data_IF_045845808987
#
_entry.id   IF_045845808987
#
_cell.length_a   1.000
_cell.length_b   1.000
_cell.length_c   1.000
_cell.angle_alpha   90.00
_cell.angle_beta   90.00
_cell.angle_gamma   90.00
#
_symmetry.space_group_name_H-M   'P 1'
#
loop_
_entity.id
_entity.type
_entity.pdbx_description
1 polymer ?
#
# COMPACT_ATOMS: atom_id res chain seq x y z
N UNK A 1 10.58 22.07 -12.48
CA UNK A 1 9.71 21.83 -11.29
C UNK A 1 10.70 21.94 -10.10
N UNK A 2 10.49 21.89 -9.10
CA UNK A 2 11.37 22.37 -8.12
C UNK A 2 11.73 21.02 -7.06
N UNK A 3 13.03 20.17 -7.40
CA UNK A 3 13.84 19.29 -7.31
C UNK A 3 13.06 18.50 -6.24
N UNK A 4 12.90 19.34 -4.80
CA UNK A 4 11.51 18.31 -4.20
C UNK A 4 10.48 18.54 -3.91
N UNK A 5 9.93 18.96 -4.81
CA UNK A 5 8.13 18.86 -4.97
C UNK A 5 7.84 17.32 -6.17
N UNK A 6 9.21 16.98 -6.87
CA UNK A 6 9.33 15.91 -7.63
C UNK A 6 9.73 14.33 -6.58
N UNK A 7 10.68 15.05 -5.67
CA UNK A 7 11.03 13.93 -4.80
C UNK A 7 9.56 13.42 -4.08
N UNK A 8 8.25 14.60 -3.71
CA UNK A 8 7.62 14.39 -2.65
C UNK A 8 6.63 13.87 -3.44
N UNK A 9 6.25 14.04 -5.05
CA UNK A 9 5.38 13.37 -5.58
C UNK A 9 5.90 11.63 -6.19
N UNK A 10 6.78 11.73 -6.68
CA UNK A 10 7.27 10.31 -7.01
C UNK A 10 7.24 9.25 -5.37
N UNK A 11 7.81 9.94 -4.41
CA UNK A 11 7.63 8.95 -3.35
C UNK A 11 6.08 8.69 -2.64
N UNK A 12 4.84 9.91 -2.71
CA UNK A 12 3.82 9.19 -3.04
C UNK A 12 3.41 8.34 -4.22
N UNK A 13 3.66 8.02 -5.21
CA UNK A 13 3.16 7.73 -6.29
C UNK A 13 3.95 6.22 -5.88
N UNK A 14 5.25 5.99 -5.54
CA UNK A 14 5.58 4.49 -5.02
C UNK A 14 5.25 3.70 -3.96
N UNK A 15 4.73 5.04 -2.88
CA UNK A 15 3.52 4.30 -1.65
C UNK A 15 2.52 3.61 -1.99
N UNK A 16 1.62 4.30 -2.85
CA UNK A 16 0.69 4.30 -3.38
C UNK A 16 0.54 3.09 -4.22
N UNK A 17 1.53 2.57 -4.81
CA UNK A 17 1.70 1.36 -5.94
C UNK A 17 2.61 0.00 -4.82
N UNK A 18 3.24 0.21 -4.48
CA UNK A 18 3.96 -0.80 -3.42
C UNK A 18 2.86 -0.94 -2.37
N UNK A 19 2.63 0.03 -1.39
CA UNK A 19 1.79 -0.28 -0.08
C UNK A 19 0.94 -1.11 -0.76
N UNK A 20 0.31 -1.19 -1.64
CA UNK A 20 -1.28 -1.89 -2.21
C UNK A 20 -0.49 -3.30 -2.43
N UNK A 21 0.70 -3.54 -3.40
CA UNK A 21 1.14 -4.81 -3.43
C UNK A 21 1.33 -6.05 -2.21
N UNK A 22 1.71 -4.63 -1.43
CA UNK A 22 2.22 -5.16 -0.31
C UNK A 22 1.41 -5.80 1.03
N UNK A 23 -0.04 -5.08 0.67
CA UNK A 23 -0.88 -5.64 1.81
C UNK A 23 -1.91 -6.51 1.00
N UNK A 24 -1.72 -7.01 -0.32
CA UNK A 24 -2.02 -8.02 -1.25
C UNK A 24 -1.27 -9.12 -0.78
N UNK A 25 0.15 -9.08 -1.14
CA UNK A 25 0.98 -10.35 -0.40
C UNK A 25 1.18 -11.04 0.64
N UNK A 26 0.98 -9.52 1.68
CA UNK A 26 0.89 -10.18 3.21
C UNK A 26 -1.05 -10.90 3.09
N UNK A 27 -2.16 -10.53 2.79
CA UNK A 27 -3.10 -11.37 2.61
C UNK A 27 -2.95 -13.37 1.95
N UNK A 28 -1.97 -12.74 0.73
CA UNK A 28 -1.50 -14.43 0.12
C UNK A 28 -0.79 -15.24 0.83
N UNK A 29 0.30 -14.59 2.21
CA UNK A 29 0.72 -15.04 2.88
C UNK A 29 -0.24 -15.76 4.23
N UNK A 30 -0.57 -15.34 4.51
CA UNK A 30 -2.06 -15.44 5.78
C UNK A 30 -2.72 -16.50 4.94
N UNK A 31 -3.41 -16.27 3.71
CA UNK A 31 -3.77 -17.62 3.03
C UNK A 31 -3.18 -18.46 3.02
N UNK A 32 -2.04 -18.45 2.68
CA UNK A 32 -0.91 -19.68 2.11
C UNK A 32 0.03 -20.07 3.51
N UNK A 33 -0.63 -20.07 4.52
CA UNK A 33 0.15 -20.19 6.05
C UNK A 33 -0.77 -22.11 6.06
N UNK A 34 0.13 -22.91 6.49
CA UNK A 34 -0.80 -24.14 7.09
C UNK A 34 -1.12 -23.61 8.36
N UNK A 35 -2.23 -24.14 9.22
CA UNK A 35 -2.81 -24.10 10.35
C UNK A 35 -2.26 -24.34 11.48
N UNK A 36 -1.08 -24.90 11.42
CA UNK A 36 -0.40 -24.93 12.43
C UNK A 36 0.79 -23.74 12.66
N UNK A 37 1.42 -23.11 11.40
CA UNK A 37 1.99 -21.99 11.64
C UNK A 37 1.36 -20.58 12.31
N UNK A 38 0.36 -20.71 13.31
CA UNK A 38 -0.15 -19.61 13.74
C UNK A 38 -0.21 -18.42 14.50
N UNK A 39 1.46 -18.46 14.69
CA UNK A 39 2.07 -17.03 14.76
C UNK A 39 2.72 -15.91 12.91
N UNK A 40 2.99 -16.85 12.55
CA UNK A 40 2.88 -16.24 10.88
C UNK A 40 1.59 -15.45 10.15
N UNK A 41 0.60 -16.50 10.56
CA UNK A 41 -0.85 -16.37 10.25
C UNK A 41 -0.97 -14.64 10.95
N UNK A 42 -0.93 -14.53 12.13
CA UNK A 42 -0.90 -13.47 12.79
C UNK A 42 -0.45 -12.38 12.44
N UNK A 43 1.10 -12.45 11.92
CA UNK A 43 2.05 -11.51 11.62
C UNK A 43 1.62 -10.90 10.40
N UNK A 44 1.47 -12.31 10.02
CA UNK A 44 0.62 -11.66 7.73
C UNK A 44 -0.44 -10.97 8.18
N UNK A 45 -1.29 -11.29 8.82
CA UNK A 45 -2.69 -10.12 9.27
C UNK A 45 -2.45 -9.10 9.83
N UNK A 46 -1.59 -8.61 10.73
CA UNK A 46 -0.77 -7.97 11.19
C UNK A 46 -0.23 -6.83 9.92
N UNK A 47 0.58 -7.24 9.28
CA UNK A 47 1.22 -6.81 8.14
C UNK A 47 0.47 -6.23 7.13
N UNK A 48 -0.74 -7.27 7.27
CA UNK A 48 -1.85 -6.66 6.43
C UNK A 48 -2.45 -5.21 6.44
N UNK A 49 -2.82 -5.62 8.01
CA UNK A 49 -3.48 -4.11 8.57
C UNK A 49 -2.62 -3.08 8.54
N UNK A 50 -1.34 -3.19 8.90
CA UNK A 50 -0.36 -2.21 9.02
C UNK A 50 -0.55 -1.54 7.27
N UNK A 51 -0.35 -1.74 6.57
CA UNK A 51 -0.47 -2.02 5.19
C UNK A 51 -1.16 -1.19 4.53
N UNK A 52 -2.64 -1.84 5.42
CA UNK A 52 -4.19 -0.69 4.90
C UNK A 52 -3.98 0.80 5.45
N UNK A 53 -3.49 0.83 6.69
CA UNK A 53 -3.61 1.77 7.38
C UNK A 53 -2.15 3.11 7.15
N UNK A 54 -1.18 2.41 6.41
CA UNK A 54 0.02 3.20 5.31
C UNK A 54 -0.97 3.84 4.22
N UNK A 55 -1.48 2.68 3.47
CA UNK A 55 -2.17 3.15 2.50
C UNK A 55 -3.06 4.70 2.52
N UNK A 56 -4.43 4.18 4.13
CA UNK A 56 -4.79 5.25 3.86
C UNK A 56 -4.19 7.02 4.56
N UNK A 57 -2.90 6.89 4.91
CA UNK A 57 -2.29 8.35 5.30
C UNK A 57 -1.54 8.63 3.81
N UNK A 58 -1.26 7.56 3.24
CA UNK A 58 -0.51 7.95 1.91
C UNK A 58 -1.73 8.68 0.71
N UNK A 59 -3.19 8.17 0.76
CA UNK A 59 -3.86 8.94 0.28
C UNK A 59 -4.63 10.16 0.73
N UNK A 60 -4.33 10.58 2.03
CA UNK A 60 -4.71 11.10 2.81
C UNK A 60 -3.45 12.44 2.27
N UNK A 61 -2.94 11.96 1.96
CA UNK A 61 -1.33 12.79 1.68
C UNK A 61 -1.33 13.49 0.11
N UNK A 62 -1.83 12.48 -0.47
CA UNK A 62 -1.65 12.75 -2.15
C UNK A 62 -2.91 13.80 -2.72
N UNK A 63 -3.40 13.73 -1.62
CA UNK A 63 -4.59 14.78 -2.67
C UNK A 63 -3.96 16.25 -2.48
N UNK A 64 -4.64 15.98 -3.80
CA UNK A 64 -3.74 17.17 -4.86
C UNK A 64 -2.52 17.37 -5.28
N UNK A 65 -2.18 16.03 -5.35
CA UNK A 65 -0.24 16.09 -5.32
C UNK A 65 -0.41 14.80 -6.05
N UNK A 66 -1.00 13.57 -6.06
CA UNK A 66 -0.53 12.65 -6.54
C UNK A 66 -0.74 12.62 -8.41
N UNK A 67 -0.26 11.70 -8.94
CA UNK A 67 0.20 11.96 -10.57
C UNK A 67 -1.62 11.32 -10.80
N UNK A 68 -1.90 12.21 -12.24
CA UNK A 68 -3.01 11.41 -12.61
C UNK A 68 -3.31 10.46 -13.00
N UNK A 69 -1.94 9.28 -13.56
CA UNK A 69 -1.61 8.45 -13.60
C UNK A 69 -2.56 7.26 -12.70
N UNK A 70 -1.66 7.29 -11.15
CA UNK A 70 -2.02 6.78 -10.52
C UNK A 70 -3.87 6.85 -10.11
N UNK A 71 -4.19 8.21 -10.13
CA UNK A 71 -5.44 8.11 -10.40
C UNK A 71 -6.42 7.33 -10.96
N UNK A 72 -5.94 7.58 -12.22
CA UNK A 72 -6.76 7.02 -13.40
C UNK A 72 -6.29 4.86 -13.70
N UNK A 73 -5.56 5.23 -12.88
CA UNK A 73 -4.93 3.66 -12.90
C UNK A 73 -5.95 2.28 -12.34
N UNK A 74 -7.48 2.75 -11.35
CA UNK A 74 -7.71 2.40 -10.95
C UNK A 74 -7.28 1.35 -9.78
N UNK A 75 -5.93 1.26 -9.52
CA UNK A 75 -5.02 0.38 -8.75
C UNK A 75 -4.77 1.06 -7.29
N UNK A 76 -5.44 2.16 -7.02
CA UNK A 76 -5.92 2.89 -5.94
C UNK A 76 -6.38 2.26 -4.64
N UNK A 77 -7.54 1.95 -5.51
CA UNK A 77 -9.29 1.16 -4.58
C UNK A 77 -9.46 0.12 -5.46
N UNK A 78 -9.03 -1.44 -4.61
CA UNK A 78 -9.83 -2.40 -4.57
C UNK A 78 -10.74 -2.72 -3.57
N UNK A 79 -11.93 -2.76 -4.06
CA UNK A 79 -13.16 -3.10 -2.80
C UNK A 79 -12.81 -4.50 -1.86
#
# INVERSE_FOLDING_TARGET
>A
MRPCADYVRQSIDTHLFFGRIMKEHSFFLQAGFVCKDTDFIREADTLRKNFDHLLRDVVSVADGVASPAVLQSGEVVTP
#
